data_IF_997954784706
#
_entry.id   IF_997954784706
#
_cell.length_a   1.000
_cell.length_b   1.000
_cell.length_c   1.000
_cell.angle_alpha   90.00
_cell.angle_beta   90.00
_cell.angle_gamma   90.00
#
_symmetry.space_group_name_H-M   'P 1'
#
loop_
_entity.id
_entity.type
_entity.pdbx_description
1 polymer ?
#
# COMPACT_ATOMS: atom_id res chain seq x y z
N UNK A 1 -3.62 -7.43 3.02
CA UNK A 1 -5.50 -7.39 3.90
C UNK A 1 -6.34 -8.81 3.57
N UNK A 2 -6.41 -9.50 4.69
CA UNK A 2 -7.51 -10.55 4.92
C UNK A 2 -8.54 -10.00 4.71
N UNK A 3 -9.45 -10.48 3.29
CA UNK A 3 -10.98 -10.87 3.97
C UNK A 3 -11.79 -11.81 4.39
N UNK A 4 -12.38 -11.23 6.02
CA UNK A 4 -12.84 -12.60 6.20
C UNK A 4 -13.24 -14.04 5.78
N UNK A 5 -13.42 -14.59 5.58
CA UNK A 5 -14.60 -15.74 5.04
C UNK A 5 -15.16 -16.10 5.96
N UNK A 6 -16.73 -16.14 5.96
CA UNK A 6 -18.12 -16.87 5.76
C UNK A 6 -18.69 -16.62 7.79
N UNK A 7 -19.54 -15.66 7.54
CA UNK A 7 -20.69 -15.88 8.51
C UNK A 7 -22.19 -16.42 7.51
N UNK A 8 -22.65 -17.69 8.22
CA UNK A 8 -23.59 -18.49 7.51
C UNK A 8 -25.00 -17.13 7.96
N UNK A 9 -26.46 -17.52 7.39
CA UNK A 9 -27.69 -16.85 7.90
C UNK A 9 -27.83 -17.12 9.78
N UNK A 10 -27.33 -15.52 9.97
CA UNK A 10 -28.32 -15.22 11.30
C UNK A 10 -27.94 -13.81 11.29
N UNK A 11 -29.18 -13.00 11.39
CA UNK A 11 -29.43 -11.62 11.32
C UNK A 11 -28.07 -11.50 12.58
N UNK A 12 -26.76 -11.82 12.90
CA UNK A 12 -26.10 -11.20 14.10
C UNK A 12 -25.75 -9.57 13.73
N UNK A 13 -26.66 -8.57 14.46
CA UNK A 13 -26.89 -7.26 14.83
C UNK A 13 -25.34 -7.01 13.94
N UNK A 14 -25.21 -6.19 12.91
CA UNK A 14 -24.06 -5.84 12.80
C UNK A 14 -23.03 -5.06 13.79
N UNK A 15 -21.95 -5.87 14.09
CA UNK A 15 -20.73 -5.34 15.13
C UNK A 15 -20.06 -4.72 14.30
N UNK A 16 -19.49 -3.69 15.58
CA UNK A 16 -18.12 -3.36 15.08
C UNK A 16 -16.60 -4.32 15.34
N UNK A 17 -16.11 -4.47 14.12
CA UNK A 17 -14.89 -5.35 14.71
C UNK A 17 -13.85 -4.67 14.75
N UNK A 18 -12.88 -4.71 15.75
CA UNK A 18 -11.70 -4.35 15.50
C UNK A 18 -10.36 -5.12 14.54
N UNK A 19 -9.70 -4.68 14.32
CA UNK A 19 -8.68 -5.57 13.54
C UNK A 19 -7.44 -4.68 13.86
N UNK A 20 -5.79 -5.23 14.15
CA UNK A 20 -4.70 -4.51 14.77
C UNK A 20 -3.93 -5.82 13.46
N UNK A 21 -2.59 -4.94 12.80
CA UNK A 21 -1.60 -5.06 12.67
C UNK A 21 -0.36 -4.49 13.33
N UNK A 22 0.72 -5.12 13.56
CA UNK A 22 1.87 -4.91 13.83
C UNK A 22 3.06 -5.17 12.81
N UNK A 23 4.13 -4.70 12.32
CA UNK A 23 5.52 -5.26 10.89
C UNK A 23 6.47 -4.59 11.83
N UNK A 24 7.37 -5.45 11.23
CA UNK A 24 8.53 -4.80 11.26
C UNK A 24 9.10 -5.01 10.06
N UNK A 25 9.51 -3.90 9.15
CA UNK A 25 9.77 -3.78 7.95
C UNK A 25 11.46 -3.52 7.70
N UNK A 26 12.54 -3.84 6.43
CA UNK A 26 13.54 -3.39 6.11
C UNK A 26 13.25 -3.28 4.82
N UNK A 27 13.94 -1.83 3.98
CA UNK A 27 13.67 -0.97 3.15
C UNK A 27 15.38 -1.07 2.49
N UNK A 28 15.77 -1.23 1.19
CA UNK A 28 16.91 -1.41 0.77
C UNK A 28 17.26 -0.01 0.02
N UNK A 29 15.94 0.97 -0.21
CA UNK A 29 16.02 2.33 -0.77
C UNK A 29 14.85 3.24 -0.35
N UNK A 30 14.68 3.40 0.71
CA UNK A 30 14.21 4.29 1.39
C UNK A 30 13.44 5.80 0.51
N UNK A 31 14.62 6.37 0.22
CA UNK A 31 14.14 7.61 -0.37
C UNK A 31 14.06 7.27 -2.35
N UNK A 32 14.16 5.97 -2.99
CA UNK A 32 13.69 5.49 -3.96
C UNK A 32 15.04 6.19 -4.91
N UNK A 33 15.75 6.14 -5.09
CA UNK A 33 16.95 7.21 -5.40
C UNK A 33 17.95 6.27 -6.31
N UNK A 34 18.40 6.73 -7.88
CA UNK A 34 19.03 5.85 -8.78
C UNK A 34 20.46 5.81 -8.27
N UNK A 35 21.01 6.63 -7.75
CA UNK A 35 22.24 6.88 -7.89
C UNK A 35 22.97 6.13 -6.22
N UNK A 36 24.07 5.39 -6.32
CA UNK A 36 24.13 4.15 -5.08
C UNK A 36 24.39 4.90 -3.70
N UNK A 37 25.52 6.67 -4.21
CA UNK A 37 26.02 7.51 -3.43
C UNK A 37 24.67 8.34 -2.69
N UNK A 38 22.77 8.14 -2.84
CA UNK A 38 22.16 8.72 -2.05
C UNK A 38 21.01 6.90 -2.02
N UNK A 39 21.36 6.36 -2.35
CA UNK A 39 20.36 4.89 -1.80
C UNK A 39 20.83 5.00 -0.24
N UNK A 40 19.69 5.12 0.54
CA UNK A 40 19.80 4.68 2.16
C UNK A 40 18.91 3.67 2.46
N UNK A 41 19.23 2.75 3.12
CA UNK A 41 18.86 1.55 3.90
C UNK A 41 17.89 1.83 5.10
N UNK A 42 16.98 1.82 5.44
CA UNK A 42 16.19 1.96 6.55
C UNK A 42 15.37 0.23 7.61
N UNK A 43 15.48 0.01 8.41
CA UNK A 43 14.23 -0.29 9.48
C UNK A 43 12.77 0.45 10.12
N UNK A 44 11.80 -0.16 9.67
CA UNK A 44 10.82 0.70 10.44
C UNK A 44 9.72 -0.31 11.23
N UNK A 45 9.14 0.38 11.54
CA UNK A 45 8.07 -0.28 12.99
C UNK A 45 6.73 0.24 12.10
N UNK A 46 5.77 -0.32 11.27
CA UNK A 46 4.46 0.07 11.46
C UNK A 46 3.70 -0.30 12.34
N UNK A 47 2.53 0.10 12.37
CA UNK A 47 1.12 -0.38 13.24
C UNK A 47 -0.13 0.10 12.86
N UNK A 48 -0.99 -0.69 12.76
CA UNK A 48 -2.26 -0.48 11.85
C UNK A 48 -3.41 -1.02 13.26
N UNK A 49 -4.15 0.22 13.40
CA UNK A 49 -6.00 -0.36 13.84
C UNK A 49 -6.77 -0.07 13.26
N UNK A 50 -7.76 -0.69 13.12
CA UNK A 50 -9.03 -0.56 11.86
C UNK A 50 -9.94 -1.06 12.55
N UNK A 51 -11.39 -0.46 12.61
CA UNK A 51 -12.60 -0.61 12.82
C UNK A 51 -13.65 -1.17 12.14
N UNK A 52 -14.57 -1.73 11.89
CA UNK A 52 -15.47 -1.89 10.24
C UNK A 52 -16.35 -2.90 11.06
N UNK A 53 -17.42 -2.40 9.96
CA UNK A 53 -18.44 -2.95 10.17
C UNK A 53 -19.07 -3.29 8.29
N UNK A 54 -19.72 -4.82 8.29
CA UNK A 54 -20.28 -4.38 7.24
C UNK A 54 -21.70 -4.65 7.51
N UNK A 55 -22.58 -4.37 6.59
CA UNK A 55 -24.24 -4.57 6.38
C UNK A 55 -24.47 -5.02 5.04
N UNK A 56 -25.94 -6.25 4.90
CA UNK A 56 -26.06 -6.73 4.19
C UNK A 56 -26.37 -6.48 3.07
N UNK A 57 -26.24 -6.21 1.64
CA UNK A 57 -26.50 -5.86 0.68
C UNK A 57 -27.63 -6.99 -0.38
N UNK A 58 -28.43 -7.20 -0.30
CA UNK A 58 -29.44 -8.09 -1.11
C UNK A 58 -28.54 -9.53 -0.45
N UNK A 59 -29.08 -10.43 -1.50
CA UNK A 59 -29.05 -11.86 -1.04
C UNK A 59 -27.56 -12.68 -1.16
N UNK A 60 -26.53 -12.13 -2.04
CA UNK A 60 -25.29 -12.38 -2.09
C UNK A 60 -24.11 -11.02 -2.27
N UNK A 61 -24.57 -9.97 -0.74
CA UNK A 61 -23.59 -8.47 -1.53
C UNK A 61 -23.42 -8.29 0.25
N UNK A 62 -22.45 -7.28 0.46
CA UNK A 62 -22.23 -7.12 1.58
C UNK A 62 -21.57 -5.68 1.07
N UNK A 63 -21.54 -4.50 1.86
CA UNK A 63 -21.39 -3.52 2.21
C UNK A 63 -20.83 -3.01 3.47
N UNK A 64 -19.00 -2.99 3.60
CA UNK A 64 -18.70 -2.81 4.34
C UNK A 64 -17.94 -1.00 4.83
N UNK A 65 -18.25 -0.51 5.91
CA UNK A 65 -17.48 0.65 6.48
C UNK A 65 -16.17 0.73 7.03
N UNK A 66 -15.37 0.70 7.27
CA UNK A 66 -14.31 1.07 7.94
C UNK A 66 -13.47 2.54 8.30
N UNK A 67 -12.85 2.38 9.39
CA UNK A 67 -11.79 3.52 9.88
C UNK A 67 -10.71 3.10 10.25
N UNK A 68 -9.67 3.79 9.95
CA UNK A 68 -7.94 2.96 10.33
C UNK A 68 -7.34 4.25 10.85
N UNK A 69 -6.19 3.91 11.37
CA UNK A 69 -5.42 4.76 12.13
C UNK A 69 -4.28 3.79 11.39
N UNK A 70 -3.10 4.29 11.14
CA UNK A 70 -1.74 4.08 10.97
C UNK A 70 -0.47 4.43 11.30
N UNK A 71 0.66 4.07 12.23
CA UNK A 71 1.79 4.36 11.93
C UNK A 71 2.82 3.89 11.29
N UNK A 72 3.80 4.25 10.19
CA UNK A 72 5.40 3.60 9.79
C UNK A 72 6.16 5.16 10.63
N UNK A 73 7.03 4.41 11.58
CA UNK A 73 8.03 4.56 12.20
C UNK A 73 9.74 4.46 11.17
N UNK A 74 10.03 5.53 10.76
CA UNK A 74 11.96 4.95 10.22
C UNK A 74 12.82 4.84 11.60
N UNK A 75 13.69 4.16 11.52
CA UNK A 75 14.74 4.01 13.10
C UNK A 75 15.65 4.98 12.68
N UNK A 76 16.10 5.34 11.83
CA UNK A 76 17.37 6.22 11.14
C UNK A 76 16.71 7.43 10.75
N UNK A 77 15.44 7.49 9.52
CA UNK A 77 15.25 8.65 8.84
C UNK A 77 13.66 9.03 9.48
N UNK A 78 13.78 9.34 10.53
CA UNK A 78 12.02 9.70 11.05
C UNK A 78 11.96 10.82 10.71
N UNK A 79 12.19 11.93 9.52
CA UNK A 79 11.53 12.34 8.51
C UNK A 79 10.41 11.70 7.42
N UNK A 80 10.91 10.40 7.23
CA UNK A 80 10.34 9.45 6.15
C UNK A 80 9.29 9.17 6.61
N UNK A 81 8.86 9.06 8.54
CA UNK A 81 7.64 8.72 8.87
C UNK A 81 5.98 9.01 9.14
N UNK A 82 5.47 8.42 8.60
CA UNK A 82 3.78 8.74 8.75
C UNK A 82 2.80 8.31 10.04
N UNK A 83 2.10 9.12 10.33
CA UNK A 83 0.91 9.16 10.34
C UNK A 83 -0.44 9.45 9.73
N UNK A 84 -1.13 8.35 9.70
CA UNK A 84 -2.53 8.48 8.98
C UNK A 84 -3.81 7.88 9.71
N UNK A 85 -4.59 8.75 9.22
CA UNK A 85 -6.19 8.47 9.54
C UNK A 85 -7.30 8.74 8.77
N UNK A 86 -7.85 7.38 8.24
CA UNK A 86 -8.63 7.21 6.80
C UNK A 86 -9.94 6.23 7.43
N UNK A 87 -10.83 6.68 6.35
CA UNK A 87 -11.87 5.76 6.02
C UNK A 87 -12.37 4.93 4.93
N UNK A 88 -12.76 3.85 4.59
CA UNK A 88 -12.91 2.86 3.60
C UNK A 88 -14.07 2.72 3.33
N UNK A 89 -14.76 2.96 2.07
CA UNK A 89 -16.25 2.41 1.99
C UNK A 89 -16.05 1.05 0.67
N UNK A 90 -16.45 -0.21 1.53
CA UNK A 90 -16.39 -1.31 0.21
C UNK A 90 -17.51 -1.95 -0.23
N UNK A 91 -17.90 -2.67 -1.19
CA UNK A 91 -19.01 -3.70 -1.77
C UNK A 91 -18.19 -4.55 -2.26
N UNK A 92 -18.54 -5.50 -1.82
CA UNK A 92 -18.44 -7.22 -1.98
C UNK A 92 -19.44 -8.43 -2.55
N UNK A 93 -19.59 -8.72 -3.65
CA UNK A 93 -20.61 -9.65 -3.86
C UNK A 93 -20.10 -10.73 -4.21
N UNK A 94 -20.49 -12.14 -4.06
CA UNK A 94 -20.38 -13.47 -4.64
C UNK A 94 -21.65 -13.76 -6.02
N UNK A 95 -20.44 -14.28 -7.00
CA UNK A 95 -21.01 -14.29 -7.90
C UNK A 95 -21.44 -15.68 -8.63
N UNK A 96 -22.42 -16.09 -7.95
CA UNK A 96 -23.16 -17.89 -7.77
C UNK A 96 -22.87 -18.44 -6.51
N UNK A 97 -23.44 -19.92 -6.50
CA UNK A 97 -23.73 -20.27 -5.67
C UNK A 97 -22.29 -21.30 -5.40
N UNK A 98 -21.77 -22.10 -4.24
CA UNK A 98 -20.64 -22.62 -3.76
C UNK A 98 -19.45 -21.83 -3.59
N UNK A 99 -18.52 -22.81 -3.16
CA UNK A 99 -16.99 -22.37 -2.84
C UNK A 99 -16.05 -21.69 -3.68
N UNK A 100 -16.58 -22.27 -4.82
CA UNK A 100 -15.82 -22.13 -5.85
C UNK A 100 -16.37 -20.55 -6.83
N UNK A 101 -17.44 -20.17 -6.58
CA UNK A 101 -17.99 -19.02 -7.14
C UNK A 101 -17.50 -17.95 -6.70
N UNK A 102 -16.92 -17.23 -7.88
CA UNK A 102 -16.07 -15.94 -7.85
C UNK A 102 -16.87 -14.65 -7.19
N UNK A 103 -15.87 -14.15 -6.78
CA UNK A 103 -15.96 -12.73 -5.49
C UNK A 103 -15.79 -11.98 -6.20
N UNK A 104 -16.63 -11.06 -6.85
CA UNK A 104 -16.21 -9.36 -7.09
C UNK A 104 -16.49 -8.42 -6.23
N UNK A 105 -15.61 -7.48 -5.49
CA UNK A 105 -15.61 -6.47 -4.96
C UNK A 105 -14.49 -4.73 -5.45
N UNK A 106 -15.01 -3.81 -4.95
CA UNK A 106 -14.73 -2.70 -5.34
C UNK A 106 -14.71 -1.81 -3.89
N UNK A 107 -13.82 -0.92 -3.45
CA UNK A 107 -13.52 -0.21 -2.35
C UNK A 107 -13.17 1.14 -2.70
N UNK A 108 -13.41 2.45 -2.04
CA UNK A 108 -12.73 3.61 -2.08
C UNK A 108 -12.39 4.09 -0.61
N UNK A 109 -11.46 4.71 -0.85
CA UNK A 109 -10.41 5.43 0.43
C UNK A 109 -10.33 6.74 0.60
N UNK A 110 -10.50 7.02 1.75
CA UNK A 110 -9.42 8.84 1.69
C UNK A 110 -8.66 8.44 3.14
N UNK A 111 -7.95 9.78 3.54
CA UNK A 111 -6.62 9.26 4.08
C UNK A 111 -6.00 10.69 4.16
N UNK A 112 -6.34 10.80 5.81
CA UNK A 112 -5.05 12.15 5.75
C UNK A 112 -3.63 11.52 6.58
N UNK A 113 -2.63 11.93 5.78
CA UNK A 113 -1.24 11.68 6.12
C UNK A 113 -0.66 13.02 6.34
N UNK A 114 -0.24 12.58 8.00
CA UNK A 114 0.67 13.69 8.80
C UNK A 114 2.41 13.41 9.11
N UNK A 115 3.37 13.66 8.93
CA UNK A 115 4.54 13.44 8.75
C UNK A 115 5.56 14.49 9.57
N UNK A 116 6.50 14.22 10.57
CA UNK A 116 7.54 15.15 10.67
C UNK A 116 7.92 16.16 10.23
N UNK A 117 8.23 15.99 8.73
CA UNK A 117 8.27 16.90 7.63
C UNK A 117 7.24 17.16 6.77
N UNK A 118 6.72 18.48 6.96
CA UNK A 118 5.58 19.36 6.86
C UNK A 118 5.45 18.93 5.43
N UNK A 119 6.45 18.67 4.09
CA UNK A 119 6.52 18.64 3.00
C UNK A 119 5.93 17.58 2.43
N UNK A 120 5.76 16.93 3.13
CA UNK A 120 5.24 15.09 3.19
C UNK A 120 3.90 14.95 3.31
N UNK A 121 3.10 16.13 3.89
CA UNK A 121 1.84 16.13 4.79
C UNK A 121 0.72 15.89 3.80
N UNK A 122 -0.16 15.42 4.02
CA UNK A 122 -1.15 15.36 2.57
C UNK A 122 -2.43 14.74 2.88
N UNK A 123 -3.72 14.50 1.86
CA UNK A 123 -4.43 13.84 1.65
C UNK A 123 -4.42 12.95 0.75
N UNK A 124 -4.78 11.42 0.59
CA UNK A 124 -4.95 10.29 -0.09
C UNK A 124 -6.38 9.93 -0.49
N UNK A 125 -6.33 9.52 -1.45
CA UNK A 125 -7.35 8.45 -2.05
C UNK A 125 -7.24 7.49 -2.90
N UNK A 126 -8.11 6.42 -2.64
CA UNK A 126 -8.09 5.22 -3.19
C UNK A 126 -9.41 4.87 -3.77
N UNK A 127 -9.58 4.09 -5.23
CA UNK A 127 -9.90 3.48 -5.67
C UNK A 127 -9.90 1.83 -5.89
N UNK A 128 -10.09 0.78 -5.88
CA UNK A 128 -9.75 -0.46 -5.91
C UNK A 128 -10.92 -1.05 -6.17
N UNK A 129 -10.86 -1.91 -7.28
CA UNK A 129 -11.71 -3.24 -7.91
C UNK A 129 -11.16 -4.65 -7.95
N UNK A 130 -11.55 -5.78 -7.23
CA UNK A 130 -11.04 -7.38 -7.96
C UNK A 130 -12.19 -8.02 -8.13
N UNK A 131 -11.19 -8.93 -9.13
CA UNK A 131 -12.46 -10.25 -9.06
C UNK A 131 -11.34 -10.89 -8.12
N UNK A 132 -11.64 -12.04 -6.97
CA UNK A 132 -11.17 -13.30 -6.89
C UNK A 132 -12.12 -14.92 -7.09
N UNK A 133 -11.22 -15.57 -7.47
CA UNK A 133 -11.69 -16.91 -7.26
C UNK A 133 -11.05 -18.16 -6.64
N UNK A 134 -11.46 -18.72 -5.86
CA UNK A 134 -10.93 -20.18 -5.25
C UNK A 134 -11.68 -21.12 -6.32
N UNK A 135 -9.85 -22.08 -6.83
CA UNK A 135 -10.04 -23.00 -7.64
C UNK A 135 -10.29 -24.23 -7.20
N UNK A 136 -9.76 -24.20 -5.69
CA UNK A 136 -10.02 -25.60 -5.00
C UNK A 136 -9.76 -25.10 -3.19
N UNK A 137 -9.89 -26.07 -2.63
CA UNK A 137 -9.71 -26.04 -0.74
C UNK A 137 -8.11 -25.33 -0.60
N UNK A 138 -7.33 -25.25 -1.92
CA UNK A 138 -6.05 -25.21 -1.26
C UNK A 138 -5.55 -23.54 -1.98
N UNK A 139 -6.34 -23.44 -3.19
CA UNK A 139 -5.73 -22.31 -4.27
C UNK A 139 -6.83 -21.32 -4.60
N UNK A 140 -6.31 -20.07 -4.21
CA UNK A 140 -7.17 -19.04 -4.34
C UNK A 140 -6.57 -18.06 -5.31
N UNK A 141 -6.85 -17.53 -6.28
CA UNK A 141 -6.43 -16.03 -6.87
C UNK A 141 -7.06 -15.32 -7.34
N UNK A 142 -6.18 -13.92 -7.39
CA UNK A 142 -7.61 -12.70 -7.66
C UNK A 142 -6.59 -11.84 -8.75
N UNK A 143 -7.26 -11.03 -9.21
CA UNK A 143 -6.93 -9.69 -10.06
C UNK A 143 -7.55 -8.88 -9.57
N UNK A 144 -6.30 -7.70 -9.60
CA UNK A 144 -7.58 -6.31 -8.90
C UNK A 144 -6.59 -5.01 -10.01
N UNK A 145 -7.47 -3.79 -10.16
CA UNK A 145 -6.92 -3.02 -10.45
C UNK A 145 -7.01 -1.52 -9.47
N UNK A 146 -6.75 -0.45 -9.73
CA UNK A 146 -6.41 0.26 -8.55
C UNK A 146 -6.49 2.04 -9.27
N UNK A 147 -6.85 2.62 -8.63
CA UNK A 147 -6.62 4.07 -8.87
C UNK A 147 -6.47 4.71 -7.31
N UNK A 148 -4.93 5.19 -7.29
CA UNK A 148 -4.56 6.10 -5.97
C UNK A 148 -4.30 7.31 -6.18
N UNK A 149 -4.50 8.69 -5.57
CA UNK A 149 -4.19 10.05 -5.89
C UNK A 149 -3.88 10.40 -4.52
N UNK A 150 -2.49 11.26 -4.37
CA UNK A 150 -2.05 11.72 -3.41
C UNK A 150 -1.82 13.35 -3.50
N UNK A 151 -2.63 14.32 -2.38
CA UNK A 151 -2.49 15.66 -2.75
C UNK A 151 -1.64 15.98 -1.59
N UNK A 152 -0.55 16.90 -1.92
CA UNK A 152 0.18 17.29 -1.18
C UNK A 152 -0.33 18.73 0.24
N UNK A 153 -0.45 18.67 1.46
CA UNK A 153 -1.07 19.89 1.65
C UNK A 153 -0.47 21.48 1.22
N UNK A 154 0.79 21.66 1.11
CA UNK A 154 1.32 23.00 0.97
C UNK A 154 2.08 22.99 -0.42
N UNK A 155 2.01 23.87 -1.01
CA UNK A 155 3.18 24.28 -2.31
C UNK A 155 4.71 24.85 -1.86
N UNK A 156 5.60 24.01 -1.47
CA UNK A 156 6.71 24.38 -1.20
C UNK A 156 7.66 25.02 -2.24
N UNK A 157 7.32 25.52 -3.36
CA UNK A 157 7.90 25.87 -4.25
C UNK A 157 9.78 26.51 -3.89
N UNK A 158 10.47 26.17 -4.10
CA UNK A 158 11.86 26.45 -4.23
C UNK A 158 12.60 27.09 -5.03
N UNK A 159 12.13 26.33 -6.42
CA UNK A 159 12.55 26.87 -7.81
C UNK A 159 11.60 28.17 -8.81
N UNK A 160 11.74 28.80 -8.87
CA UNK A 160 10.93 29.52 -9.81
C UNK A 160 10.72 29.07 -11.48
N UNK A 161 9.37 28.78 -11.69
CA UNK A 161 8.76 27.78 -12.68
C UNK A 161 8.59 26.30 -12.70
N UNK A 162 9.19 25.78 -11.48
CA UNK A 162 8.60 23.95 -10.98
C UNK A 162 7.52 24.68 -9.88
N UNK A 163 7.07 23.03 -9.92
CA UNK A 163 5.91 23.23 -8.82
C UNK A 163 6.72 22.97 -7.17
N UNK A 164 6.09 23.10 -6.31
CA UNK A 164 6.44 22.87 -5.14
C UNK A 164 6.05 21.66 -4.20
N UNK A 165 5.26 20.69 -5.02
CA UNK A 165 4.08 19.89 -4.71
C UNK A 165 5.04 18.01 -4.93
N UNK A 166 6.29 18.05 -4.41
CA UNK A 166 6.40 16.88 -5.27
C UNK A 166 5.55 15.75 -5.09
N UNK A 167 4.91 15.47 -3.72
CA UNK A 167 4.63 14.77 -3.24
C UNK A 167 2.91 14.40 -3.83
N UNK A 168 2.39 15.16 -4.27
CA UNK A 168 1.30 14.86 -4.51
C UNK A 168 1.00 14.26 -6.03
N UNK A 169 0.82 12.70 -5.97
CA UNK A 169 0.89 11.91 -7.06
C UNK A 169 -0.33 11.41 -7.41
N UNK A 170 -0.54 10.59 -8.83
CA UNK A 170 -1.28 9.98 -9.43
C UNK A 170 -1.06 8.78 -9.95
N UNK A 171 -1.54 7.66 -9.71
CA UNK A 171 -1.06 6.22 -10.16
C UNK A 171 -2.29 5.37 -10.34
N UNK A 172 -2.16 4.43 -11.25
CA UNK A 172 -3.20 3.32 -11.51
C UNK A 172 -2.22 1.82 -11.77
N UNK A 173 -2.71 0.87 -10.62
CA UNK A 173 -1.94 -0.38 -11.10
C UNK A 173 -2.96 -1.28 -11.07
N UNK A 174 -2.49 -2.32 -11.88
CA UNK A 174 -2.82 -3.56 -11.94
C UNK A 174 -2.23 -4.94 -10.97
N UNK A 175 -2.38 -5.78 -10.14
CA UNK A 175 -1.79 -6.81 -9.82
C UNK A 175 -2.48 -8.55 -9.65
N UNK A 176 -2.52 -9.06 -10.10
CA UNK A 176 -2.51 -10.67 -9.85
C UNK A 176 -1.98 -11.25 -8.64
N UNK A 177 -2.79 -11.87 -7.18
CA UNK A 177 -1.86 -12.51 -6.67
C UNK A 177 -2.46 -13.85 -6.03
N UNK A 178 -2.14 -14.62 -5.80
CA UNK A 178 -2.09 -16.46 -5.59
C UNK A 178 -2.21 -16.66 -3.95
N UNK A 179 -2.90 -17.42 -3.56
CA UNK A 179 -2.29 -18.09 -2.31
C UNK A 179 -3.05 -19.69 -2.53
N UNK A 180 -1.63 -19.93 -1.74
CA UNK A 180 -1.58 -21.70 -1.60
C UNK A 180 -1.56 -22.03 -0.21
N UNK A 181 -2.83 -22.70 0.16
CA UNK A 181 -2.72 -23.69 1.51
C UNK A 181 -1.62 -24.88 1.44
N UNK A 182 -0.49 -24.83 2.28
CA UNK A 182 -0.40 -25.98 2.93
C UNK A 182 -0.65 -26.77 4.10
N UNK A 183 -1.88 -27.37 4.09
CA UNK A 183 -2.43 -27.94 5.09
C UNK A 183 -3.16 -26.90 5.94
N UNK A 184 -3.63 -26.85 7.30
CA UNK A 184 -4.06 -25.79 7.66
C UNK A 184 -3.79 -25.04 8.25
N UNK A 185 -2.57 -24.32 8.56
CA UNK A 185 -2.11 -23.14 8.69
C UNK A 185 -1.36 -22.45 8.35
N UNK A 186 -0.67 -22.92 7.47
CA UNK A 186 0.40 -22.27 6.65
C UNK A 186 -0.29 -22.31 5.13
N UNK A 187 0.62 -20.76 4.47
CA UNK A 187 -0.24 -20.13 3.15
C UNK A 187 0.85 -19.59 2.68
N UNK A 188 1.21 -20.42 1.29
CA UNK A 188 1.94 -19.21 0.60
C UNK A 188 1.16 -18.15 -0.37
N UNK A 189 1.84 -16.95 -0.50
CA UNK A 189 1.36 -15.67 -0.98
C UNK A 189 2.63 -15.53 -2.15
N UNK A 190 2.09 -15.17 -3.38
CA UNK A 190 2.46 -14.33 -4.24
C UNK A 190 1.86 -13.70 -5.18
N UNK A 191 2.32 -11.97 -5.55
CA UNK A 191 1.78 -11.37 -6.53
C UNK A 191 2.58 -10.83 -7.19
N UNK A 192 2.27 -10.61 -8.37
CA UNK A 192 2.46 -9.75 -9.36
C UNK A 192 2.21 -8.51 -10.12
N UNK A 193 2.36 -7.44 -10.11
CA UNK A 193 1.86 -6.01 -10.48
C UNK A 193 2.74 -5.28 -11.26
N UNK A 194 1.50 -4.39 -12.15
CA UNK A 194 2.35 -3.53 -12.66
C UNK A 194 1.77 -2.41 -12.43
N UNK A 195 2.45 -0.87 -12.53
CA UNK A 195 1.77 0.36 -12.07
C UNK A 195 2.36 1.50 -12.61
N UNK A 196 1.64 2.30 -12.96
CA UNK A 196 2.19 3.56 -13.76
C UNK A 196 1.60 4.98 -13.45
N UNK A 197 2.06 5.89 -13.56
CA UNK A 197 1.50 7.08 -12.62
C UNK A 197 3.17 7.85 -12.38
N UNK A 198 2.97 8.74 -11.07
CA UNK A 198 3.94 9.58 -10.45
C UNK A 198 4.66 8.56 -9.37
N UNK A 199 5.95 8.97 -9.75
CA UNK A 199 7.26 8.59 -8.40
C UNK A 199 7.80 9.73 -7.59
N UNK A 200 7.79 9.62 -6.76
CA UNK A 200 8.94 10.35 -5.78
C UNK A 200 10.32 9.81 -6.12
N UNK A 201 11.24 10.57 -6.27
CA UNK A 201 12.54 9.92 -5.88
C UNK A 201 13.38 11.34 -5.14
N UNK A 202 13.94 11.38 -4.15
CA UNK A 202 14.19 12.37 -2.99
C UNK A 202 15.76 11.39 -3.18
N UNK A 203 16.93 12.57 -3.60
CA UNK A 203 18.59 12.84 -3.95
C UNK A 203 19.06 13.78 -3.65
N UNK A 204 20.14 13.84 -3.38
CA UNK A 204 21.04 15.26 -3.61
C UNK A 204 20.74 15.77 -5.25
N UNK A 205 21.07 17.10 -4.72
CA UNK A 205 21.00 18.15 -5.98
C UNK A 205 21.34 17.42 -7.78
N UNK A 206 20.71 17.01 -8.67
CA UNK A 206 20.79 15.91 -9.85
C UNK A 206 20.23 17.04 -10.91
N UNK A 207 21.09 17.45 -11.72
CA UNK A 207 20.81 18.44 -13.14
C UNK A 207 19.57 17.33 -14.09
N UNK A 208 20.13 16.39 -13.95
CA UNK A 208 19.41 15.44 -15.31
C UNK A 208 17.75 14.90 -14.53
N UNK A 209 17.68 14.59 -13.17
CA UNK A 209 16.48 14.29 -12.49
C UNK A 209 15.77 15.89 -12.76
N UNK A 210 16.55 16.98 -12.17
CA UNK A 210 15.68 17.96 -12.13
C UNK A 210 14.89 18.56 -13.49
N UNK A 211 15.71 18.52 -14.68
CA UNK A 211 15.06 18.74 -15.93
C UNK A 211 13.99 18.06 -16.22
N UNK A 212 13.61 16.41 -15.38
CA UNK A 212 12.85 15.56 -16.30
C UNK A 212 11.48 16.11 -14.73
N UNK A 213 11.63 16.49 -13.73
CA UNK A 213 11.07 16.85 -12.74
C UNK A 213 9.93 17.93 -12.85
N UNK A 214 8.81 17.78 -12.35
CA UNK A 214 7.59 18.02 -12.99
C UNK A 214 7.46 18.88 -11.36
N UNK A 215 7.67 18.73 -10.49
CA UNK A 215 7.71 19.12 -9.44
C UNK A 215 8.95 19.07 -8.38
N UNK A 216 9.17 20.04 -7.62
CA UNK A 216 10.38 19.18 -6.46
C UNK A 216 10.56 20.29 -5.34
N UNK A 217 10.85 19.44 -4.16
CA UNK A 217 10.79 20.50 -2.96
C UNK A 217 11.96 20.00 -2.42
N UNK A 218 12.58 20.76 -1.65
CA UNK A 218 13.74 20.14 -0.11
C UNK A 218 13.17 19.16 0.15
N UNK A 219 13.42 18.05 0.89
CA UNK A 219 13.45 16.89 1.63
C UNK A 219 14.61 16.86 2.67
N UNK A 220 13.90 17.31 3.67
CA UNK A 220 15.14 17.05 4.72
C UNK A 220 14.96 15.81 5.88
N UNK A 221 14.11 14.94 5.62
CA UNK A 221 14.07 13.86 5.47
C UNK A 221 15.32 12.64 5.59
N UNK A 222 16.02 13.19 4.69
CA UNK A 222 16.94 12.58 3.86
C UNK A 222 18.66 13.56 4.42
N UNK A 223 18.62 14.39 5.15
CA UNK A 223 19.38 15.69 5.28
C UNK A 223 18.92 16.91 4.07
N UNK A 224 20.15 17.97 4.56
CA UNK A 224 19.88 19.22 4.34
C UNK A 224 19.73 19.37 3.16
N UNK A 225 20.81 18.23 2.09
CA UNK A 225 20.88 18.73 0.27
C UNK A 225 20.32 17.67 -0.04
N UNK A 226 18.68 16.71 0.34
CA UNK A 226 18.37 16.15 -0.65
C UNK A 226 17.15 17.04 -1.04
N UNK A 227 16.46 16.63 -2.11
CA UNK A 227 15.68 17.42 -2.39
C UNK A 227 14.48 16.32 -3.05
N UNK A 228 13.50 16.12 -2.59
CA UNK A 228 12.49 15.43 -3.61
C UNK A 228 12.15 16.16 -5.01
N UNK A 229 11.96 14.79 -6.20
CA UNK A 229 11.44 15.37 -7.58
C UNK A 229 10.38 14.02 -7.69
N UNK A 230 9.34 14.92 -8.18
CA UNK A 230 8.04 14.20 -8.79
C UNK A 230 8.53 13.95 -10.30
N UNK A 231 8.53 12.78 -10.55
CA UNK A 231 8.59 12.27 -12.31
C UNK A 231 7.38 11.83 -12.63
N UNK A 232 6.65 12.48 -13.78
CA UNK A 232 5.29 11.56 -14.34
C UNK A 232 5.52 10.35 -14.96
N UNK A 233 4.80 9.59 -15.01
CA UNK A 233 4.44 8.37 -16.49
C UNK A 233 5.19 7.44 -15.96
N UNK A 234 5.97 7.30 -14.76
CA UNK A 234 6.72 6.03 -14.64
C UNK A 234 6.20 5.02 -14.28
N UNK A 235 7.01 3.42 -14.64
CA UNK A 235 6.17 2.50 -14.50
C UNK A 235 7.22 1.85 -13.87
N UNK A 236 6.30 1.24 -12.86
CA UNK A 236 7.23 -0.01 -11.71
C UNK A 236 6.42 -1.32 -12.12
N UNK A 237 7.49 -2.38 -12.18
CA UNK A 237 6.76 -3.75 -11.90
C UNK A 237 7.09 -4.05 -10.08
N UNK A 238 6.00 -5.04 -10.11
CA UNK A 238 6.05 -5.27 -8.68
C UNK A 238 6.42 -6.83 -8.43
N UNK A 239 7.06 -7.64 -7.57
CA UNK A 239 6.56 -9.03 -7.48
C UNK A 239 6.66 -9.24 -5.91
N UNK A 240 6.32 -9.85 -5.61
CA UNK A 240 6.15 -9.71 -3.90
C UNK A 240 6.00 -11.91 -3.47
N UNK A 241 6.80 -12.50 -2.77
CA UNK A 241 6.38 -14.01 -2.14
C UNK A 241 6.68 -14.16 -0.99
N UNK A 242 5.80 -14.59 -0.30
CA UNK A 242 6.45 -14.62 0.89
C UNK A 242 5.59 -16.09 1.69
N UNK A 243 5.25 -16.24 2.89
CA UNK A 243 4.28 -17.15 3.95
C UNK A 243 3.95 -16.40 4.88
N UNK A 244 2.26 -17.10 5.03
CA UNK A 244 1.30 -16.62 6.29
C UNK A 244 1.36 -18.06 7.11
N UNK A 245 1.44 -17.33 8.45
CA UNK A 245 1.30 -18.78 9.32
C UNK A 245 -0.06 -18.47 10.72
N UNK A 246 -1.18 -19.44 10.51
CA UNK A 246 -2.01 -19.23 11.74
C UNK A 246 -1.24 -19.65 12.93
N UNK A 247 -1.16 -19.06 13.78
CA UNK A 247 -0.92 -19.13 15.10
C UNK A 247 -2.46 -19.45 15.84
N UNK A 248 -3.48 -19.06 15.52
CA UNK A 248 -4.61 -19.08 16.20
C UNK A 248 -5.52 -18.41 15.23
N UNK A 249 -7.40 -19.08 15.98
CA UNK A 249 -8.00 -18.47 14.82
C UNK A 249 -8.49 -17.01 14.87
N UNK A 250 -7.65 -16.18 15.65
CA UNK A 250 -7.42 -14.59 15.36
C UNK A 250 -6.08 -14.11 15.50
N UNK A 251 -4.97 -14.49 15.26
CA UNK A 251 -3.88 -14.47 15.14
C UNK A 251 -3.13 -14.94 13.80
N UNK A 252 -2.19 -14.43 12.95
CA UNK A 252 -1.59 -14.93 11.86
C UNK A 252 -0.27 -14.13 12.00
N UNK A 253 1.13 -14.66 11.27
CA UNK A 253 1.99 -14.18 11.21
C UNK A 253 2.54 -14.30 9.46
N UNK A 254 2.58 -13.62 8.99
CA UNK A 254 3.31 -13.19 7.33
C UNK A 254 4.74 -12.54 7.54
N UNK A 255 5.48 -13.06 7.00
CA UNK A 255 6.55 -12.93 6.38
C UNK A 255 7.15 -12.70 4.21
N UNK A 256 6.94 -11.71 3.93
CA UNK A 256 6.85 -11.33 2.76
C UNK A 256 8.37 -10.55 2.14
N UNK A 257 8.72 -10.81 1.10
CA UNK A 257 9.71 -9.87 0.37
C UNK A 257 8.81 -9.41 -1.15
N UNK A 258 9.23 -7.89 -1.00
CA UNK A 258 8.62 -7.41 -2.07
C UNK A 258 10.00 -6.98 -2.89
N UNK A 259 9.85 -6.88 -4.11
CA UNK A 259 10.60 -6.13 -5.06
C UNK A 259 9.99 -5.53 -6.08
N UNK A 260 9.94 -4.34 -6.24
CA UNK A 260 10.04 -3.16 -7.24
C UNK A 260 11.08 -2.73 -8.28
N UNK A 261 10.93 -2.83 -9.11
CA UNK A 261 11.66 -2.18 -10.31
C UNK A 261 10.83 -1.18 -10.87
N UNK A 262 11.64 0.51 -10.91
CA UNK A 262 10.66 1.76 -11.45
C UNK A 262 11.23 1.95 -12.43
N UNK A 263 10.90 2.39 -13.83
CA UNK A 263 11.20 3.49 -14.79
C UNK A 263 10.68 4.45 -15.00
N UNK A 264 11.36 5.40 -14.88
CA UNK A 264 10.72 6.78 -15.27
C UNK A 264 11.55 7.51 -16.61
N UNK A 265 10.99 8.71 -16.83
CA UNK A 265 11.17 9.56 -18.17
C UNK A 265 12.82 10.01 -17.71
N UNK A 266 13.55 10.47 -18.86
CA UNK A 266 14.73 10.66 -18.81
C UNK A 266 15.71 9.40 -18.26
N UNK A 267 15.64 8.01 -18.26
CA UNK A 267 16.46 7.13 -18.34
C UNK A 267 16.41 7.11 -16.68
N UNK A 268 15.92 7.05 -15.59
CA UNK A 268 15.92 7.33 -14.84
C UNK A 268 15.15 5.88 -13.99
N UNK A 269 16.26 4.91 -13.77
CA UNK A 269 16.12 3.80 -13.02
C UNK A 269 16.54 3.32 -11.44
N UNK A 270 15.26 3.11 -10.82
CA UNK A 270 16.00 2.31 -9.35
C UNK A 270 14.48 1.39 -8.97
N UNK A 271 15.65 0.31 -8.53
CA UNK A 271 15.13 -1.12 -7.57
C UNK A 271 15.04 -0.70 -6.29
N UNK A 272 14.16 -1.44 -5.59
CA UNK A 272 13.70 -1.34 -4.41
C UNK A 272 13.45 -2.80 -3.55
N UNK A 273 13.79 -3.28 -2.55
CA UNK A 273 13.58 -4.16 -1.92
C UNK A 273 13.01 -4.16 -0.39
N UNK A 274 11.86 -4.89 -0.23
CA UNK A 274 11.47 -4.58 1.48
C UNK A 274 10.83 -5.99 1.77
N UNK A 275 11.46 -6.23 2.88
CA UNK A 275 10.97 -7.65 3.66
C UNK A 275 10.10 -7.23 4.60
N UNK A 276 9.31 -7.72 5.31
CA UNK A 276 8.59 -7.81 5.68
C UNK A 276 8.00 -9.01 7.13
N UNK A 277 8.04 -8.76 8.29
CA UNK A 277 7.19 -9.64 8.99
C UNK A 277 6.19 -8.99 9.90
N UNK A 278 4.43 -9.15 9.80
CA UNK A 278 3.71 -8.76 10.11
C UNK A 278 2.82 -9.60 11.05
N UNK A 279 2.59 -9.42 12.21
CA UNK A 279 1.85 -9.65 12.91
C UNK A 279 0.11 -9.15 12.87
N UNK A 280 -0.92 -10.10 12.55
CA UNK A 280 -2.03 -9.36 12.60
C UNK A 280 -3.02 -10.01 13.66
N UNK A 281 -4.04 -9.35 14.27
CA UNK A 281 -4.73 -10.28 15.32
C UNK A 281 -6.37 -9.51 14.98
N UNK A 282 -7.14 -10.19 15.22
CA UNK A 282 -8.65 -10.28 15.08
C UNK A 282 -9.39 -10.89 16.37
N UNK A 283 -9.82 -10.07 16.96
CA UNK A 283 -10.47 -10.52 18.31
C UNK A 283 -11.95 -11.32 18.02
#
# INVERSE_FOLDING_TARGET
MLLPLALGPGAALAQWQPDYEASVLYDDNVPRAQLASDIVHDSALAARASLGRSFAAGEAGDIGLSFDVRALRYARYEGASVLSAGATASYDRKLGLGLTAPRFGAQTSIAWEDSPESVRDGARFGALAFLAKRFDERLQASVSVAYDRREQRDDMQVVAGKAGDPFSLQSRSVTARARYAFGERATFVASAGARSGDVVSSTRRNPQIFGQAAALAADPAFGPDYIAYRLTGARTASFSAGFSYELSRRASLEALVTADDTRARGDLDYDRRVLSLTWAYRP
#
